data_IF_345685425847
#
_entry.id   IF_345685425847
#
_cell.length_a   1.000
_cell.length_b   1.000
_cell.length_c   1.000
_cell.angle_alpha   90.00
_cell.angle_beta   90.00
_cell.angle_gamma   90.00
#
_symmetry.space_group_name_H-M   'P 1'
#
loop_
_entity.id
_entity.type
_entity.pdbx_description
1 polymer ?
#
# COMPACT_ATOMS: atom_id res chain seq x y z
N UNK A 1 30.25 -5.13 9.77
CA UNK A 1 29.25 -6.24 9.82
C UNK A 1 28.33 -6.87 8.91
N UNK A 2 29.01 -7.75 8.16
CA UNK A 2 28.19 -7.99 6.84
C UNK A 2 27.95 -9.38 6.54
N UNK A 3 26.48 -9.80 6.61
CA UNK A 3 25.61 -11.07 6.48
C UNK A 3 24.60 -10.98 5.99
N UNK A 4 23.81 -11.95 4.97
CA UNK A 4 24.31 -12.77 3.83
C UNK A 4 23.46 -12.79 2.80
N UNK A 5 23.65 -12.49 1.59
CA UNK A 5 23.24 -12.50 0.40
C UNK A 5 22.12 -14.14 0.40
N UNK A 6 20.74 -14.03 0.73
CA UNK A 6 20.07 -15.15 0.12
C UNK A 6 19.10 -15.18 -1.35
N UNK A 7 19.70 -16.44 -2.12
CA UNK A 7 19.40 -16.80 -3.55
C UNK A 7 18.01 -16.77 -3.58
N UNK A 8 16.88 -16.40 -4.44
CA UNK A 8 16.06 -16.76 -5.14
C UNK A 8 15.52 -17.85 -5.65
N UNK A 9 15.35 -19.07 -5.47
CA UNK A 9 14.93 -20.16 -5.73
C UNK A 9 13.50 -20.01 -7.51
N UNK A 10 14.19 -20.87 -8.30
CA UNK A 10 13.68 -21.32 -9.48
C UNK A 10 11.95 -20.14 -9.58
N UNK A 11 11.52 -19.84 -10.63
CA UNK A 11 10.48 -19.87 -11.39
C UNK A 11 10.50 -20.97 -12.21
N UNK A 12 9.29 -21.64 -11.52
CA UNK A 12 8.78 -23.11 -12.37
C UNK A 12 7.95 -21.99 -13.81
N UNK A 13 8.54 -22.47 -14.55
CA UNK A 13 8.21 -22.66 -16.12
C UNK A 13 6.45 -22.57 -15.83
N UNK A 14 6.20 -22.09 -16.61
CA UNK A 14 4.61 -22.07 -17.27
C UNK A 14 4.73 -23.26 -18.45
N UNK A 15 4.17 -24.64 -18.08
CA UNK A 15 4.07 -25.34 -19.44
C UNK A 15 2.55 -24.58 -19.89
N UNK A 16 3.14 -24.02 -20.93
CA UNK A 16 2.65 -23.84 -22.05
C UNK A 16 1.78 -25.25 -23.10
N UNK A 17 0.49 -25.88 -22.81
CA UNK A 17 0.52 -26.92 -23.70
C UNK A 17 -0.12 -26.56 -24.59
N UNK A 18 1.02 -26.70 -25.99
CA UNK A 18 0.58 -26.37 -26.93
C UNK A 18 -0.29 -27.62 -27.40
N UNK A 19 -1.48 -27.21 -27.73
CA UNK A 19 -2.11 -28.55 -28.21
C UNK A 19 -1.44 -28.65 -30.32
N UNK A 20 -1.13 -29.86 -30.09
CA UNK A 20 -0.80 -30.25 -31.35
C UNK A 20 -1.99 -30.61 -32.46
N UNK A 21 -2.81 -29.51 -32.56
CA UNK A 21 -4.14 -29.56 -33.66
C UNK A 21 -3.05 -30.57 -35.13
N UNK A 22 -2.37 -31.77 -34.64
CA UNK A 22 -1.82 -32.11 -36.37
C UNK A 22 -3.17 -33.57 -36.63
N UNK A 23 -4.26 -32.90 -36.72
CA UNK A 23 -4.85 -34.22 -36.75
C UNK A 23 -4.73 -34.68 -38.14
N UNK A 24 -4.53 -35.36 -38.57
CA UNK A 24 -4.17 -36.77 -39.64
C UNK A 24 -6.06 -36.65 -40.04
N UNK A 25 -6.16 -35.95 -40.94
CA UNK A 25 -7.50 -36.07 -41.42
C UNK A 25 -8.07 -37.05 -42.26
N UNK A 26 -9.51 -37.82 -41.69
CA UNK A 26 -9.50 -39.40 -42.50
C UNK A 26 -9.94 -39.27 -43.72
N UNK A 27 -9.88 -38.38 -44.32
CA UNK A 27 -9.46 -38.63 -45.96
C UNK A 27 -8.48 -39.35 -46.49
N UNK A 28 -7.01 -38.80 -45.48
CA UNK A 28 -6.29 -39.72 -46.29
C UNK A 28 -5.90 -40.89 -45.89
N UNK A 29 -6.56 -41.80 -45.09
CA UNK A 29 -6.60 -43.07 -44.63
C UNK A 29 -7.50 -43.73 -45.92
N UNK A 30 -8.54 -43.14 -46.50
CA UNK A 30 -9.41 -43.45 -47.87
C UNK A 30 -8.72 -44.14 -49.01
N UNK A 31 -7.61 -43.31 -49.35
CA UNK A 31 -6.92 -43.15 -50.23
C UNK A 31 -5.53 -44.47 -50.47
N UNK A 32 -5.64 -44.96 -49.92
CA UNK A 32 -4.16 -46.13 -49.66
C UNK A 32 -5.53 -47.18 -49.58
N UNK A 33 -6.45 -47.37 -49.06
CA UNK A 33 -7.39 -48.89 -49.53
C UNK A 33 -7.87 -48.90 -50.77
N UNK A 34 -8.17 -47.66 -51.15
CA UNK A 34 -8.62 -47.69 -53.07
C UNK A 34 -7.63 -48.20 -53.80
N UNK A 35 -6.05 -48.07 -53.22
CA UNK A 35 -5.10 -48.66 -54.36
C UNK A 35 -4.57 -49.68 -53.75
N UNK A 36 -4.91 -50.89 -53.08
CA UNK A 36 -4.76 -52.25 -52.67
C UNK A 36 -5.60 -53.23 -53.23
N UNK A 37 -7.33 -52.52 -53.36
CA UNK A 37 -7.97 -53.44 -54.37
C UNK A 37 -8.04 -54.13 -55.53
N UNK A 38 -6.82 -53.78 -56.48
CA UNK A 38 -7.32 -53.59 -57.47
C UNK A 38 -5.81 -54.53 -58.10
N UNK A 39 -4.88 -55.38 -57.45
CA UNK A 39 -3.66 -55.94 -57.54
C UNK A 39 -3.41 -57.48 -57.33
N UNK A 40 -5.37 -58.19 -57.09
CA UNK A 40 -5.22 -59.57 -56.73
C UNK A 40 -6.35 -60.10 -57.39
N UNK A 41 -6.20 -59.70 -58.70
CA UNK A 41 -6.86 -60.75 -59.76
C UNK A 41 -6.01 -61.41 -60.44
N UNK A 42 -4.72 -61.89 -59.91
CA UNK A 42 -3.86 -63.37 -60.54
C UNK A 42 -4.90 -64.32 -61.11
N UNK A 43 -5.86 -64.41 -62.33
CA UNK A 43 -6.53 -65.61 -62.81
C UNK A 43 -5.82 -67.00 -62.97
N UNK A 44 -6.56 -67.20 -61.74
CA UNK A 44 -6.02 -68.78 -61.58
C UNK A 44 -5.97 -69.45 -63.44
N UNK A 45 -4.75 -69.88 -63.66
CA UNK A 45 -4.50 -70.83 -64.65
C UNK A 45 -5.34 -71.79 -65.08
N UNK A 46 -6.66 -71.42 -65.95
CA UNK A 46 -7.28 -72.22 -67.11
C UNK A 46 -6.02 -73.71 -67.31
N UNK A 47 -6.93 -74.82 -66.79
CA UNK A 47 -6.03 -76.01 -67.33
C UNK A 47 -5.90 -75.68 -68.85
N UNK A 48 -4.92 -75.75 -69.35
CA UNK A 48 -4.74 -75.81 -71.04
C UNK A 48 -4.95 -77.27 -71.15
N UNK A 49 -6.46 -77.83 -71.52
CA UNK A 49 -7.10 -78.86 -72.39
C UNK A 49 -6.54 -79.11 -74.10
N UNK A 50 -5.14 -78.61 -74.18
CA UNK A 50 -5.07 -79.16 -75.56
C UNK A 50 -3.59 -80.08 -75.34
N UNK A 51 -3.74 -80.69 -74.88
CA UNK A 51 -2.88 -82.02 -75.58
C UNK A 51 -3.26 -82.89 -76.57
N UNK A 52 -2.41 -82.87 -77.36
CA UNK A 52 -2.74 -83.51 -79.30
C UNK A 52 -3.71 -84.78 -78.71
N UNK A 53 -5.00 -85.08 -80.00
CA UNK A 53 -5.38 -86.24 -79.64
C UNK A 53 -4.99 -86.25 -81.68
N UNK A 54 -4.99 -87.78 -81.97
CA UNK A 54 -4.68 -88.41 -82.71
C UNK A 54 -5.84 -88.01 -84.42
N UNK A 55 -6.14 -88.25 -85.69
CA UNK A 55 -7.09 -88.21 -85.99
C UNK A 55 -7.79 -89.21 -86.36
N UNK A 56 -8.85 -89.52 -85.42
CA UNK A 56 -9.86 -90.34 -85.72
C UNK A 56 -11.33 -89.81 -86.78
N UNK A 57 -10.98 -90.27 -88.13
CA UNK A 57 -12.50 -90.53 -88.64
C UNK A 57 -13.47 -90.81 -88.43
N UNK A 58 -14.26 -90.01 -88.23
CA UNK A 58 -16.10 -90.20 -88.38
C UNK A 58 -16.28 -92.02 -88.41
N UNK A 59 -16.75 -92.20 -87.33
CA UNK A 59 -17.75 -92.82 -86.15
C UNK A 59 -18.79 -92.22 -85.84
N UNK A 60 -19.83 -91.90 -86.77
CA UNK A 60 -21.07 -91.23 -85.88
C UNK A 60 -21.64 -92.41 -85.15
N UNK A 61 -21.29 -92.96 -84.35
CA UNK A 61 -21.91 -93.74 -83.44
C UNK A 61 -23.36 -93.26 -83.03
N UNK A 62 -24.42 -94.03 -83.52
CA UNK A 62 -25.72 -93.09 -83.14
C UNK A 62 -25.84 -93.12 -81.41
N UNK A 63 -26.25 -91.65 -80.80
CA UNK A 63 -26.01 -92.17 -79.65
C UNK A 63 -27.65 -92.56 -79.19
N UNK A 64 -27.56 -93.76 -78.18
CA UNK A 64 -28.37 -94.94 -77.76
C UNK A 64 -29.48 -93.89 -77.24
N UNK A 65 -31.01 -93.35 -76.83
CA UNK A 65 -31.75 -92.77 -76.53
C UNK A 65 -31.31 -92.23 -75.20
N UNK A 66 -31.15 -93.59 -74.66
CA UNK A 66 -30.41 -93.57 -73.05
C UNK A 66 -29.47 -93.07 -72.60
N UNK A 67 -28.58 -92.56 -73.60
CA UNK A 67 -27.33 -91.96 -73.37
C UNK A 67 -27.59 -90.56 -73.80
N UNK A 68 -28.25 -90.15 -74.47
CA UNK A 68 -29.01 -89.15 -74.97
C UNK A 68 -29.60 -88.29 -73.78
N UNK A 69 -30.53 -89.00 -73.24
CA UNK A 69 -31.47 -88.59 -71.73
C UNK A 69 -30.22 -88.73 -70.83
N UNK A 70 -29.44 -89.27 -70.71
CA UNK A 70 -28.45 -89.22 -69.72
C UNK A 70 -26.99 -88.02 -69.87
N UNK A 71 -27.10 -87.54 -70.86
CA UNK A 71 -26.00 -86.22 -71.15
C UNK A 71 -26.91 -85.33 -71.29
N UNK A 72 -27.74 -85.60 -71.16
CA UNK A 72 -29.07 -84.53 -71.24
C UNK A 72 -29.22 -83.97 -68.99
N UNK A 73 -29.73 -85.16 -69.01
CA UNK A 73 -29.89 -84.75 -67.63
C UNK A 73 -28.33 -84.14 -66.67
N UNK A 74 -27.21 -85.04 -67.42
CA UNK A 74 -25.99 -84.51 -66.62
C UNK A 74 -25.75 -82.86 -67.19
N UNK A 75 -26.06 -82.38 -68.13
CA UNK A 75 -26.03 -81.04 -68.69
C UNK A 75 -26.49 -80.33 -68.04
N UNK A 76 -28.45 -80.99 -67.81
CA UNK A 76 -28.78 -80.02 -66.05
C UNK A 76 -28.37 -79.94 -65.14
N UNK A 77 -27.65 -80.81 -64.73
CA UNK A 77 -27.03 -80.72 -63.75
C UNK A 77 -25.79 -80.09 -62.95
N UNK A 78 -24.70 -80.17 -64.65
CA UNK A 78 -24.09 -78.98 -64.56
C UNK A 78 -24.48 -77.66 -64.76
N UNK A 79 -25.40 -77.50 -65.12
CA UNK A 79 -26.26 -75.96 -64.92
C UNK A 79 -26.48 -75.67 -64.32
N UNK A 80 -27.28 -76.40 -63.56
CA UNK A 80 -27.50 -76.24 -61.97
C UNK A 80 -26.53 -75.88 -61.18
N UNK A 81 -25.21 -76.80 -61.21
CA UNK A 81 -24.04 -76.71 -60.21
C UNK A 81 -23.16 -75.54 -60.61
N UNK A 82 -23.64 -74.73 -61.92
CA UNK A 82 -22.61 -73.84 -62.33
C UNK A 82 -23.45 -72.44 -61.74
N UNK A 83 -24.91 -72.66 -61.89
CA UNK A 83 -25.47 -71.37 -60.91
C UNK A 83 -25.49 -71.39 -59.52
N UNK A 84 -25.36 -72.73 -58.78
CA UNK A 84 -25.10 -72.69 -57.60
C UNK A 84 -23.84 -72.54 -57.21
N UNK A 85 -22.74 -72.56 -57.74
CA UNK A 85 -21.39 -71.98 -57.99
C UNK A 85 -21.79 -70.38 -58.00
N UNK A 86 -22.37 -69.69 -59.17
CA UNK A 86 -22.36 -68.28 -58.91
C UNK A 86 -22.55 -68.24 -58.01
N UNK A 87 -23.87 -68.59 -57.19
CA UNK A 87 -24.56 -67.74 -56.26
C UNK A 87 -23.54 -68.01 -55.00
N UNK A 88 -22.74 -69.18 -55.16
CA UNK A 88 -21.73 -69.28 -53.72
C UNK A 88 -20.73 -68.37 -53.66
N UNK A 89 -20.57 -67.52 -55.11
CA UNK A 89 -19.26 -66.82 -55.15
C UNK A 89 -19.75 -65.48 -54.60
N UNK A 90 -21.34 -64.90 -55.01
CA UNK A 90 -21.85 -64.04 -54.57
C UNK A 90 -21.94 -64.11 -53.16
N UNK A 91 -22.46 -64.64 -52.79
CA UNK A 91 -22.20 -64.99 -50.87
C UNK A 91 -21.12 -64.98 -50.44
N UNK A 92 -20.34 -65.55 -50.66
CA UNK A 92 -18.81 -65.78 -50.36
C UNK A 92 -18.27 -63.83 -50.13
N UNK A 93 -18.84 -63.30 -51.35
CA UNK A 93 -18.13 -62.32 -51.58
C UNK A 93 -19.49 -61.01 -50.73
N UNK A 94 -20.34 -61.11 -50.39
CA UNK A 94 -20.95 -60.37 -49.42
C UNK A 94 -20.48 -60.63 -47.98
N UNK A 95 -20.53 -62.28 -47.84
CA UNK A 95 -19.50 -62.70 -46.42
C UNK A 95 -18.72 -61.99 -46.11
N UNK A 96 -17.37 -61.65 -46.82
CA UNK A 96 -16.29 -60.99 -46.86
C UNK A 96 -16.58 -59.91 -46.34
N UNK A 97 -17.24 -58.86 -47.27
CA UNK A 97 -18.01 -57.76 -47.01
C UNK A 97 -18.55 -57.32 -45.61
N UNK A 98 -19.40 -58.30 -45.35
CA UNK A 98 -19.67 -58.15 -44.00
C UNK A 98 -18.90 -58.16 -42.42
N UNK A 99 -17.82 -59.57 -42.96
CA UNK A 99 -16.64 -59.61 -42.17
C UNK A 99 -16.01 -58.07 -41.24
N UNK A 100 -15.56 -57.66 -42.81
CA UNK A 100 -15.02 -56.36 -42.89
C UNK A 100 -16.03 -55.51 -41.38
N UNK A 101 -16.74 -55.50 -42.24
CA UNK A 101 -18.07 -54.01 -41.36
C UNK A 101 -17.71 -54.59 -40.24
N UNK A 102 -17.73 -55.97 -39.88
CA UNK A 102 -18.21 -56.51 -38.52
C UNK A 102 -17.08 -55.69 -37.99
N UNK A 103 -15.36 -56.03 -38.30
CA UNK A 103 -14.60 -55.70 -38.15
C UNK A 103 -13.70 -54.16 -37.75
N UNK A 104 -14.89 -53.05 -38.70
CA UNK A 104 -14.81 -51.75 -38.40
C UNK A 104 -15.69 -51.44 -37.37
N UNK A 105 -16.97 -52.37 -37.39
CA UNK A 105 -17.73 -51.97 -36.18
C UNK A 105 -16.86 -52.37 -34.68
N UNK A 106 -16.36 -53.35 -34.19
CA UNK A 106 -15.91 -53.58 -33.17
C UNK A 106 -14.33 -52.59 -33.43
N UNK A 107 -14.10 -51.87 -33.98
CA UNK A 107 -13.22 -50.81 -33.82
C UNK A 107 -13.62 -49.69 -33.29
N UNK A 108 -14.60 -49.15 -33.95
CA UNK A 108 -15.50 -48.42 -33.65
C UNK A 108 -15.64 -48.60 -32.26
N UNK A 109 -16.76 -49.71 -31.24
CA UNK A 109 -16.93 -49.55 -30.74
C UNK A 109 -16.14 -49.48 -29.61
N UNK A 110 -14.42 -49.82 -30.21
CA UNK A 110 -13.00 -49.90 -28.99
C UNK A 110 -13.04 -48.56 -28.46
N UNK A 111 -13.24 -47.81 -29.78
CA UNK A 111 -12.71 -46.56 -29.77
C UNK A 111 -13.83 -45.43 -28.88
N UNK A 112 -14.95 -45.71 -28.90
CA UNK A 112 -16.07 -45.08 -28.32
C UNK A 112 -15.50 -45.54 -27.10
N UNK A 113 -15.60 -46.85 -26.55
CA UNK A 113 -15.69 -46.90 -25.04
C UNK A 113 -14.39 -46.24 -24.09
N UNK A 114 -13.31 -45.89 -25.13
CA UNK A 114 -11.94 -44.91 -25.06
C UNK A 114 -12.75 -43.91 -24.26
N UNK A 115 -13.27 -42.97 -25.53
CA UNK A 115 -13.74 -41.83 -25.68
C UNK A 115 -14.79 -41.63 -24.31
N UNK A 116 -15.31 -42.39 -23.92
CA UNK A 116 -15.96 -42.58 -22.88
C UNK A 116 -15.82 -42.43 -21.66
N UNK A 117 -14.52 -43.41 -21.89
CA UNK A 117 -13.60 -43.07 -20.49
C UNK A 117 -12.80 -42.00 -20.15
N UNK A 118 -12.40 -41.40 -20.79
CA UNK A 118 -11.55 -40.08 -21.22
C UNK A 118 -12.80 -38.79 -21.08
N UNK A 119 -13.67 -38.83 -21.22
CA UNK A 119 -14.65 -38.11 -20.78
C UNK A 119 -15.12 -38.07 -19.31
N UNK A 120 -15.47 -39.57 -19.20
CA UNK A 120 -15.59 -39.47 -17.49
C UNK A 120 -14.84 -39.34 -16.86
N UNK A 121 -13.20 -39.36 -16.53
CA UNK A 121 -12.36 -39.10 -16.22
C UNK A 121 -11.98 -37.58 -16.41
N UNK A 122 -12.20 -36.54 -17.37
CA UNK A 122 -12.48 -35.45 -17.27
C UNK A 122 -13.44 -34.63 -16.92
N UNK A 123 -14.70 -35.12 -16.74
CA UNK A 123 -16.25 -35.15 -15.86
C UNK A 123 -15.95 -35.05 -14.17
N UNK A 124 -15.25 -35.48 -13.96
CA UNK A 124 -14.74 -36.04 -12.11
C UNK A 124 -14.05 -35.26 -11.75
N UNK A 125 -12.58 -35.02 -12.90
CA UNK A 125 -11.71 -34.01 -12.65
C UNK A 125 -12.31 -32.51 -12.18
N UNK A 126 -12.85 -31.93 -13.48
CA UNK A 126 -13.75 -30.82 -13.63
C UNK A 126 -14.10 -30.89 -12.00
N UNK A 127 -15.41 -32.01 -11.64
CA UNK A 127 -16.07 -32.00 -10.32
C UNK A 127 -15.62 -31.69 -9.07
N UNK A 128 -14.48 -32.31 -9.10
CA UNK A 128 -12.83 -32.49 -8.43
C UNK A 128 -12.50 -30.73 -7.32
N UNK A 129 -12.11 -29.97 -9.61
CA UNK A 129 -11.91 -29.07 -9.49
C UNK A 129 -12.74 -27.82 -8.81
N UNK A 130 -13.92 -27.88 -9.11
CA UNK A 130 -15.22 -26.79 -9.03
C UNK A 130 -15.49 -27.14 -7.57
N UNK A 131 -15.31 -28.35 -6.63
CA UNK A 131 -15.53 -28.72 -5.20
C UNK A 131 -14.15 -27.58 -5.01
N UNK A 132 -12.73 -27.94 -5.54
CA UNK A 132 -12.03 -27.04 -4.41
C UNK A 132 -12.27 -25.61 -4.62
N UNK A 133 -13.05 -25.55 -5.65
CA UNK A 133 -12.89 -23.86 -5.69
C UNK A 133 -14.15 -23.28 -4.83
N UNK A 134 -15.23 -24.17 -4.19
CA UNK A 134 -16.59 -23.66 -3.70
C UNK A 134 -15.70 -24.04 -1.94
N UNK A 135 -15.18 -24.52 -1.85
CA UNK A 135 -14.03 -25.11 -0.35
C UNK A 135 -13.39 -23.90 -0.38
N UNK A 136 -12.42 -23.23 -0.87
CA UNK A 136 -11.96 -21.96 -0.63
C UNK A 136 -12.88 -20.58 -0.67
N UNK A 137 -13.93 -20.55 -1.85
CA UNK A 137 -15.16 -19.57 -1.35
C UNK A 137 -15.81 -19.64 0.00
N UNK A 138 -16.12 -21.76 0.40
CA UNK A 138 -17.23 -21.30 1.95
C UNK A 138 -15.69 -20.88 3.03
N UNK A 139 -14.24 -20.98 2.85
CA UNK A 139 -13.18 -20.60 3.85
C UNK A 139 -13.61 -19.26 3.81
N UNK A 140 -13.33 -18.58 3.20
CA UNK A 140 -13.25 -17.40 3.12
C UNK A 140 -14.76 -16.93 3.40
N UNK A 141 -15.73 -17.15 3.30
CA UNK A 141 -17.31 -16.67 4.10
C UNK A 141 -17.28 -17.06 5.31
N UNK A 142 -16.93 -18.28 6.00
CA UNK A 142 -16.78 -18.94 7.40
C UNK A 142 -15.71 -17.73 7.87
N UNK A 143 -14.27 -17.26 7.68
CA UNK A 143 -13.37 -16.48 7.87
C UNK A 143 -14.16 -15.41 8.55
N UNK A 144 -15.06 -14.60 7.13
CA UNK A 144 -16.09 -13.13 7.91
C UNK A 144 -16.79 -13.71 8.44
N UNK A 145 -17.21 -14.62 8.86
CA UNK A 145 -18.52 -14.59 9.36
C UNK A 145 -17.96 -14.84 11.25
N UNK A 146 -16.70 -15.06 11.07
CA UNK A 146 -16.26 -15.45 12.50
C UNK A 146 -15.43 -14.73 13.04
N UNK A 147 -14.98 -13.35 11.80
CA UNK A 147 -14.68 -12.35 12.43
C UNK A 147 -15.82 -11.28 12.99
N UNK A 148 -16.51 -11.47 11.71
CA UNK A 148 -18.25 -10.34 12.47
C UNK A 148 -18.48 -11.05 13.58
N UNK A 149 -18.02 -12.20 14.26
CA UNK A 149 -18.11 -12.69 15.52
C UNK A 149 -17.14 -12.13 16.62
N UNK A 150 -16.26 -11.21 16.24
CA UNK A 150 -15.26 -11.30 17.20
C UNK A 150 -13.97 -12.02 17.83
N UNK A 151 -14.17 -12.63 16.94
CA UNK A 151 -13.21 -14.02 16.88
C UNK A 151 -11.59 -13.13 16.28
N UNK A 152 -10.17 -13.60 16.63
CA UNK A 152 -9.23 -13.50 16.02
C UNK A 152 -8.82 -13.93 15.00
N UNK A 153 -8.08 -13.00 14.01
CA UNK A 153 -7.75 -13.45 12.62
C UNK A 153 -7.28 -14.98 12.66
N UNK A 154 -6.43 -15.18 13.63
CA UNK A 154 -5.99 -16.83 13.90
C UNK A 154 -7.35 -17.73 14.39
N UNK A 155 -7.81 -17.45 14.82
CA UNK A 155 -8.93 -18.09 15.72
C UNK A 155 -10.02 -18.07 13.94
N UNK A 156 -10.24 -17.36 13.83
CA UNK A 156 -11.26 -17.38 12.17
C UNK A 156 -10.59 -18.08 11.23
N UNK A 157 -9.32 -17.82 10.65
CA UNK A 157 -8.65 -18.79 10.07
C UNK A 157 -8.54 -20.29 10.03
N UNK A 158 -8.28 -20.48 11.62
CA UNK A 158 -8.51 -22.20 11.95
C UNK A 158 -10.49 -22.80 11.73
N UNK A 159 -10.80 -21.69 11.92
CA UNK A 159 -12.64 -22.56 12.44
C UNK A 159 -13.03 -22.32 10.71
N UNK A 160 -12.20 -21.63 10.08
CA UNK A 160 -12.88 -21.59 8.17
C UNK A 160 -12.34 -22.82 7.89
N UNK A 161 -10.78 -23.32 8.25
CA UNK A 161 -10.45 -24.85 7.30
C UNK A 161 -10.87 -25.92 7.95
N UNK A 162 -11.38 -25.95 9.50
CA UNK A 162 -11.87 -27.02 10.15
C UNK A 162 -13.59 -27.56 9.69
N UNK A 163 -13.99 -26.48 9.27
CA UNK A 163 -15.60 -26.09 9.43
C UNK A 163 -16.15 -26.00 7.61
N UNK A 164 -15.31 -25.83 6.63
CA UNK A 164 -15.14 -25.60 5.53
C UNK A 164 -16.14 -26.53 4.81
N UNK A 165 -15.80 -27.91 4.84
CA UNK A 165 -16.07 -29.23 4.23
C UNK A 165 -17.13 -29.63 4.60
N UNK A 166 -17.73 -29.75 6.25
CA UNK A 166 -18.69 -30.05 6.85
C UNK A 166 -19.94 -28.87 6.45
N UNK A 167 -19.09 -27.77 6.58
CA UNK A 167 -20.38 -26.83 6.15
C UNK A 167 -21.25 -27.14 4.50
N UNK A 168 -20.28 -27.78 3.72
CA UNK A 168 -20.98 -27.87 1.96
C UNK A 168 -21.38 -29.29 2.30
N UNK A 169 -21.04 -30.09 3.04
CA UNK A 169 -21.55 -31.20 3.25
C UNK A 169 -23.11 -31.12 3.30
N UNK A 170 -23.08 -30.18 5.07
CA UNK A 170 -24.62 -29.95 5.56
C UNK A 170 -25.64 -29.09 4.27
N UNK A 171 -24.98 -28.18 3.57
CA UNK A 171 -25.92 -27.28 2.72
C UNK A 171 -26.11 -28.71 1.22
N UNK A 172 -25.06 -29.30 0.94
CA UNK A 172 -25.25 -30.18 0.25
C UNK A 172 -27.03 -31.27 0.62
N UNK A 173 -26.41 -31.73 1.63
CA UNK A 173 -27.97 -32.37 2.00
C UNK A 173 -29.40 -31.75 2.15
N UNK A 174 -28.89 -30.42 2.81
CA UNK A 174 -29.99 -29.77 2.55
C UNK A 174 -30.61 -29.36 1.32
N UNK A 175 -29.61 -29.20 0.53
CA UNK A 175 -30.50 -28.91 -1.17
C UNK A 175 -30.77 -30.15 -1.70
N UNK A 176 -30.49 -31.01 -1.09
CA UNK A 176 -30.89 -32.98 -1.94
C UNK A 176 -31.88 -33.47 -1.02
N UNK A 177 -32.47 -33.37 0.18
CA UNK A 177 -32.76 -33.98 0.91
C UNK A 177 -32.54 -35.52 1.39
N UNK A 178 -31.17 -35.70 1.18
CA UNK A 178 -30.30 -37.08 1.20
C UNK A 178 -29.38 -36.76 2.67
N UNK A 179 -30.29 -37.67 3.76
CA UNK A 179 -29.50 -37.65 4.65
C UNK A 179 -27.81 -38.13 4.74
N UNK A 180 -27.29 -38.66 4.20
CA UNK A 180 -25.81 -38.96 3.84
C UNK A 180 -25.21 -39.02 2.74
N UNK A 181 -24.97 -37.81 2.00
CA UNK A 181 -23.84 -37.45 1.18
C UNK A 181 -22.24 -37.38 2.10
N UNK A 182 -21.73 -37.94 1.31
CA UNK A 182 -20.13 -37.81 1.35
C UNK A 182 -19.36 -36.57 0.34
N UNK A 183 -18.64 -35.63 0.72
CA UNK A 183 -18.09 -34.93 0.05
C UNK A 183 -17.49 -35.06 -1.32
N UNK A 184 -17.49 -36.56 -1.91
CA UNK A 184 -17.25 -37.01 -2.92
C UNK A 184 -18.55 -37.34 -3.80
N UNK A 185 -19.90 -37.16 -3.27
CA UNK A 185 -21.53 -37.71 -4.12
C UNK A 185 -21.91 -36.94 -4.18
N UNK A 186 -21.34 -35.50 -3.94
CA UNK A 186 -22.11 -34.37 -3.96
C UNK A 186 -22.19 -34.06 -5.67
N UNK A 187 -23.40 -33.75 -6.16
CA UNK A 187 -23.71 -33.43 -7.70
C UNK A 187 -23.52 -31.99 -8.16
N UNK A 188 -23.38 -32.07 -9.40
CA UNK A 188 -22.55 -30.56 -9.67
C UNK A 188 -23.60 -29.80 -9.65
N UNK A 189 -24.74 -29.62 -9.79
CA UNK A 189 -25.99 -28.58 -9.76
C UNK A 189 -26.05 -28.26 -8.23
N UNK A 190 -25.89 -29.35 -7.16
CA UNK A 190 -26.15 -29.01 -6.03
C UNK A 190 -25.10 -27.75 -5.67
N UNK A 191 -23.59 -28.26 -5.80
CA UNK A 191 -22.70 -27.26 -5.89
C UNK A 191 -22.44 -26.16 -6.50
N UNK A 192 -23.40 -25.98 -7.92
CA UNK A 192 -23.15 -24.66 -8.45
C UNK A 192 -24.31 -23.64 -7.25
N UNK A 193 -25.43 -24.35 -6.58
CA UNK A 193 -25.98 -23.59 -6.17
C UNK A 193 -24.98 -23.06 -4.99
N UNK A 194 -24.64 -23.90 -4.00
CA UNK A 194 -23.60 -23.15 -2.96
C UNK A 194 -22.78 -22.45 -3.86
N UNK A 195 -22.02 -22.55 -4.44
CA UNK A 195 -21.18 -21.57 -5.30
C UNK A 195 -22.14 -19.95 -5.43
N UNK A 196 -23.01 -20.52 -5.74
CA UNK A 196 -24.02 -19.44 -6.45
C UNK A 196 -24.19 -18.60 -5.08
N UNK A 197 -24.88 -19.17 -3.95
CA UNK A 197 -25.18 -18.36 -2.55
C UNK A 197 -23.82 -17.73 -1.94
N UNK A 198 -22.55 -18.75 -1.86
CA UNK A 198 -21.10 -18.34 -1.79
C UNK A 198 -21.09 -16.76 -2.61
N UNK A 199 -21.13 -16.51 -3.62
CA UNK A 199 -20.77 -15.57 -4.48
C UNK A 199 -21.62 -14.48 -3.79
N UNK A 200 -22.34 -14.64 -3.67
CA UNK A 200 -23.58 -13.56 -3.27
C UNK A 200 -23.26 -13.24 -1.82
N UNK A 201 -23.01 -14.12 -0.83
CA UNK A 201 -22.45 -13.63 0.62
C UNK A 201 -21.14 -12.71 0.77
N UNK A 202 -20.68 -12.94 -0.52
CA UNK A 202 -19.22 -12.35 -0.93
C UNK A 202 -19.67 -11.21 -1.27
N UNK A 203 -20.23 -10.76 -2.05
CA UNK A 203 -20.47 -9.35 -2.71
C UNK A 203 -21.01 -8.51 -1.29
N UNK A 204 -21.86 -9.24 -0.96
CA UNK A 204 -22.34 -8.74 0.34
C UNK A 204 -21.58 -7.79 1.16
N UNK A 205 -20.55 -8.95 1.95
CA UNK A 205 -19.17 -8.70 2.43
C UNK A 205 -18.18 -7.73 1.84
N UNK A 206 -17.91 -7.16 0.53
CA UNK A 206 -17.17 -6.47 -0.25
C UNK A 206 -17.95 -5.24 -0.24
N UNK A 207 -19.79 -5.41 0.09
CA UNK A 207 -20.50 -4.02 -0.10
C UNK A 207 -20.07 -3.03 0.89
N UNK A 208 -19.91 -3.85 2.60
CA UNK A 208 -19.95 -3.50 3.24
C UNK A 208 -18.25 -3.17 3.63
N UNK A 209 -17.61 -3.57 3.56
CA UNK A 209 -16.39 -3.08 3.41
C UNK A 209 -16.12 -1.93 2.44
N UNK A 210 -16.66 -1.63 1.45
CA UNK A 210 -15.99 -0.44 0.60
C UNK A 210 -17.06 0.41 0.94
N UNK A 211 -18.31 0.39 2.39
CA UNK A 211 -19.16 1.22 3.00
C UNK A 211 -18.01 1.60 4.32
N UNK A 212 -17.47 0.97 4.70
CA UNK A 212 -16.51 0.49 5.90
C UNK A 212 -15.56 1.82 5.88
N UNK A 213 -14.99 1.55 4.54
CA UNK A 213 -13.63 2.15 4.04
C UNK A 213 -13.78 3.71 3.65
N UNK A 214 -15.04 3.95 2.76
CA UNK A 214 -15.58 5.27 2.51
C UNK A 214 -15.55 6.15 3.89
N UNK A 215 -16.07 5.52 4.50
CA UNK A 215 -16.49 5.94 5.94
C UNK A 215 -15.32 5.94 6.83
N UNK A 216 -14.17 5.56 6.54
CA UNK A 216 -12.78 5.60 7.09
C UNK A 216 -12.07 7.06 6.56
N UNK A 217 -12.34 6.82 5.06
CA UNK A 217 -11.84 8.11 4.64
C UNK A 217 -12.28 9.71 4.81
N UNK A 218 -13.69 9.19 4.76
CA UNK A 218 -14.63 10.69 5.52
C UNK A 218 -14.13 11.11 7.01
N UNK A 219 -14.24 9.93 8.12
CA UNK A 219 -13.62 10.41 9.06
C UNK A 219 -11.96 11.42 8.79
N UNK A 220 -11.23 10.00 8.42
CA UNK A 220 -9.69 11.21 8.16
C UNK A 220 -9.58 12.60 7.64
N UNK A 221 -10.48 12.65 6.17
CA UNK A 221 -10.24 14.32 6.05
C UNK A 221 -11.10 15.46 6.91
N UNK A 222 -12.46 14.95 7.38
CA UNK A 222 -12.86 15.75 8.70
C UNK A 222 -11.64 16.17 9.90
N UNK A 223 -10.82 15.09 10.39
CA UNK A 223 -10.02 15.30 11.28
C UNK A 223 -9.02 15.70 10.64
N UNK A 224 -8.41 15.74 9.25
CA UNK A 224 -7.39 16.37 8.83
C UNK A 224 -7.78 17.99 8.48
N UNK A 225 -9.38 18.17 8.23
CA UNK A 225 -10.03 19.72 8.34
C UNK A 225 -9.73 20.85 9.68
N UNK A 226 -10.54 19.53 10.32
CA UNK A 226 -10.28 19.96 11.81
C UNK A 226 -8.94 20.50 12.49
N UNK A 227 -8.06 19.59 11.82
CA UNK A 227 -6.29 19.59 12.25
C UNK A 227 -5.49 21.11 11.79
N UNK A 228 -6.14 21.12 10.38
CA UNK A 228 -5.46 22.39 9.68
C UNK A 228 -6.53 23.46 10.16
N UNK A 229 -7.73 23.73 10.25
CA UNK A 229 -8.27 24.95 10.87
C UNK A 229 -7.55 25.54 12.65
N UNK A 230 -7.41 24.25 13.10
CA UNK A 230 -6.57 24.17 14.64
C UNK A 230 -5.11 24.86 14.25
N UNK A 231 -4.29 24.61 13.69
CA UNK A 231 -2.58 25.00 13.35
C UNK A 231 -3.10 26.46 12.58
N UNK A 232 -4.03 26.64 11.66
CA UNK A 232 -3.82 28.23 11.51
C UNK A 232 -4.60 28.83 12.42
N UNK A 233 -5.57 28.61 13.21
CA UNK A 233 -5.52 29.36 14.87
C UNK A 233 -5.07 29.52 15.77
N UNK A 234 -3.93 28.93 15.64
CA UNK A 234 -2.45 28.89 16.30
C UNK A 234 -1.34 29.43 16.06
N UNK A 235 -1.26 29.67 14.65
CA UNK A 235 -0.44 30.13 13.96
C UNK A 235 -0.90 31.66 13.59
N UNK A 236 -2.06 32.54 14.25
CA UNK A 236 -2.98 33.44 14.80
C UNK A 236 -2.63 34.19 15.14
N UNK A 237 -2.70 33.22 16.85
CA UNK A 237 -2.65 33.21 18.22
C UNK A 237 -0.75 33.83 18.16
N UNK A 238 0.08 32.67 17.28
CA UNK A 238 1.27 33.18 17.81
C UNK A 238 1.91 34.87 17.15
N UNK A 239 1.34 34.71 15.86
CA UNK A 239 1.43 36.14 15.38
C UNK A 239 1.07 37.45 16.00
N UNK A 240 0.12 37.24 16.83
CA UNK A 240 -0.33 38.25 18.12
C UNK A 240 0.39 38.40 18.96
N UNK A 241 1.16 37.25 19.47
CA UNK A 241 1.94 37.42 20.68
C UNK A 241 3.34 38.10 20.20
N UNK A 242 3.94 37.96 19.24
CA UNK A 242 4.84 38.17 18.99
C UNK A 242 5.00 39.42 18.42
N UNK A 243 3.88 39.49 17.48
CA UNK A 243 3.42 40.85 17.68
C UNK A 243 3.73 41.98 19.03
N UNK A 244 2.91 41.46 19.84
CA UNK A 244 2.77 42.17 21.33
C UNK A 244 4.02 42.31 21.93
N UNK A 245 5.26 41.04 21.47
CA UNK A 245 6.55 41.44 22.45
C UNK A 245 7.67 42.04 21.27
N UNK A 246 7.34 42.10 20.15
CA UNK A 246 7.86 43.20 19.86
C UNK A 246 7.97 44.82 19.98
N UNK A 247 6.26 44.65 19.92
CA UNK A 247 6.08 46.41 20.47
C UNK A 247 6.54 46.50 22.26
N UNK A 248 6.57 45.66 23.14
CA UNK A 248 6.92 45.86 23.94
C UNK A 248 8.38 46.14 24.42
N UNK A 249 9.20 44.94 23.36
CA UNK A 249 10.62 45.54 23.00
C UNK A 249 10.76 47.05 22.60
N UNK A 250 10.30 47.18 21.62
CA UNK A 250 10.59 48.87 21.21
C UNK A 250 10.15 49.78 22.24
N UNK A 251 9.06 49.48 22.91
CA UNK A 251 8.62 50.38 24.27
C UNK A 251 10.01 50.49 25.49
N UNK A 252 10.54 48.80 25.70
CA UNK A 252 11.61 48.98 26.35
C UNK A 252 12.99 49.89 25.82
N UNK A 253 13.01 49.93 25.20
CA UNK A 253 14.39 50.72 24.35
C UNK A 253 14.26 51.51 24.13
N UNK A 254 13.08 52.46 23.67
CA UNK A 254 12.85 53.62 24.17
C UNK A 254 12.89 54.02 25.66
N UNK A 255 12.19 53.09 26.14
CA UNK A 255 12.48 53.92 27.76
C UNK A 255 13.72 53.94 28.46
N UNK A 256 14.39 52.79 27.63
CA UNK A 256 15.97 52.83 28.05
C UNK A 256 17.12 54.30 27.59
N UNK A 257 16.54 54.21 26.51
CA UNK A 257 17.06 55.93 25.42
C UNK A 257 16.65 56.89 26.86
N UNK A 258 15.70 57.12 26.82
CA UNK A 258 15.13 58.15 27.84
C UNK A 258 15.92 57.89 29.35
N UNK A 259 15.80 56.99 29.79
CA UNK A 259 16.96 56.79 31.05
C UNK A 259 17.98 56.88 31.07
N UNK A 260 18.66 56.68 29.95
CA UNK A 260 19.98 56.86 29.94
C UNK A 260 20.66 58.78 29.79
N UNK A 261 19.15 59.47 28.67
CA UNK A 261 19.35 60.93 28.84
C UNK A 261 19.48 61.55 29.85
N UNK A 262 18.07 60.97 30.72
CA UNK A 262 18.03 61.66 32.20
C UNK A 262 19.05 61.10 33.11
N UNK A 263 19.89 60.01 33.01
CA UNK A 263 20.80 59.72 33.98
C UNK A 263 22.51 60.93 33.46
N UNK A 264 22.87 61.18 32.08
CA UNK A 264 23.53 62.28 31.54
C UNK A 264 22.99 63.74 32.51
N UNK A 265 21.86 64.02 32.06
CA UNK A 265 21.36 64.99 32.32
C UNK A 265 21.43 65.34 34.51
N UNK A 266 21.14 64.06 35.32
CA UNK A 266 21.41 64.02 36.44
C UNK A 266 22.90 64.45 36.82
N UNK A 267 24.08 63.89 36.10
CA UNK A 267 25.04 63.80 35.88
C UNK A 267 25.90 65.46 35.80
N UNK A 268 25.01 66.28 35.09
CA UNK A 268 25.35 67.40 34.35
C UNK A 268 24.81 68.36 35.56
N UNK A 269 24.27 67.68 36.10
CA UNK A 269 23.29 68.81 37.61
C UNK A 269 23.85 68.56 38.35
N UNK A 270 24.72 67.17 38.74
CA UNK A 270 25.40 66.89 39.78
C UNK A 270 26.76 67.76 39.69
N UNK A 271 27.49 67.34 38.79
CA UNK A 271 29.07 68.33 38.50
C UNK A 271 28.70 69.83 38.53
N UNK A 272 27.39 70.56 38.02
CA UNK A 272 26.90 72.32 38.15
C UNK A 272 26.97 72.33 39.83
N UNK A 273 26.41 71.59 40.52
CA UNK A 273 25.78 71.53 41.86
C UNK A 273 27.85 71.53 42.35
N UNK A 274 28.67 70.95 42.22
CA UNK A 274 29.66 70.40 42.95
C UNK A 274 30.36 71.58 42.34
N UNK A 275 30.64 72.39 40.84
CA UNK A 275 31.18 73.67 40.78
C UNK A 275 30.58 75.07 42.06
N UNK A 276 29.34 75.19 41.66
CA UNK A 276 28.70 75.88 42.71
C UNK A 276 28.72 75.73 44.27
N UNK A 277 28.90 74.62 44.74
CA UNK A 277 29.60 74.82 46.09
C UNK A 277 31.15 74.63 46.56
N UNK A 278 32.50 74.18 45.06
CA UNK A 278 33.26 75.25 45.40
C UNK A 278 33.38 76.48 45.25
N UNK A 279 32.78 77.45 44.03
CA UNK A 279 32.66 78.29 44.23
C UNK A 279 32.13 79.29 45.18
N UNK A 280 31.32 78.78 46.30
CA UNK A 280 30.78 78.95 47.64
C UNK A 280 31.81 78.68 48.74
N UNK A 281 32.98 77.60 48.44
CA UNK A 281 33.56 77.82 49.74
C UNK A 281 34.32 79.06 49.23
N UNK A 282 35.19 78.58 48.17
CA UNK A 282 36.40 79.97 48.16
C UNK A 282 35.47 80.88 48.19
N UNK A 283 34.57 81.81 47.76
CA UNK A 283 34.36 82.69 48.71
C UNK A 283 34.09 83.25 49.70
N UNK A 284 33.41 81.99 50.52
CA UNK A 284 33.41 82.26 52.41
C UNK A 284 35.16 81.86 52.86
N UNK A 285 35.77 81.20 52.15
CA UNK A 285 37.21 81.78 52.87
C UNK A 285 37.44 82.17 52.65
N UNK A 286 37.74 83.26 51.12
CA UNK A 286 38.30 84.94 50.86
C UNK A 286 37.33 85.95 52.02
N UNK A 287 35.89 85.85 52.26
CA UNK A 287 35.65 86.59 53.32
C UNK A 287 35.95 85.94 54.66
N UNK A 288 36.54 85.29 54.95
CA UNK A 288 37.39 84.87 56.41
C UNK A 288 38.62 85.30 56.18
N UNK A 289 39.71 85.22 55.23
CA UNK A 289 40.31 85.87 55.18
C UNK A 289 39.97 87.44 54.68
N UNK A 290 39.65 87.94 54.13
CA UNK A 290 39.60 89.64 54.50
C UNK A 290 38.97 89.77 56.02
N UNK A 291 38.14 89.23 56.89
CA UNK A 291 37.54 89.16 58.10
C UNK A 291 39.05 89.40 59.03
N UNK A 292 39.55 88.22 58.81
CA UNK A 292 41.12 88.02 59.51
C UNK A 292 41.82 89.22 59.46
N UNK A 293 41.45 89.93 58.31
CA UNK A 293 42.85 90.99 57.68
C UNK A 293 43.00 92.02 58.09
N UNK A 294 41.01 92.35 58.29
CA UNK A 294 40.07 93.73 59.36
C UNK A 294 40.69 93.34 60.38
N UNK A 295 40.56 92.28 61.40
CA UNK A 295 41.10 92.18 62.39
C UNK A 295 42.34 92.37 62.94
N UNK A 296 42.92 92.24 61.93
CA UNK A 296 44.91 91.87 61.97
C UNK A 296 44.95 93.14 61.93
N UNK A 297 44.47 93.92 60.97
CA UNK A 297 44.65 95.72 61.10
C UNK A 297 44.16 96.19 62.21
N UNK A 298 42.45 96.27 62.58
CA UNK A 298 41.93 96.95 63.59
C UNK A 298 42.94 96.32 65.17
N UNK A 299 43.86 95.26 65.25
CA UNK A 299 44.57 94.90 66.16
C UNK A 299 45.99 96.01 66.42
N UNK A 300 46.82 96.01 64.62
CA UNK A 300 47.55 96.85 64.78
C UNK A 300 47.06 98.34 64.85
N UNK A 301 46.55 98.72 65.14
CA UNK A 301 45.95 100.16 65.14
C UNK A 301 45.54 100.02 66.44
N UNK A 302 44.88 99.50 66.72
CA UNK A 302 44.70 99.99 68.33
C UNK A 302 46.40 99.65 69.41
N UNK A 303 46.91 98.96 68.33
CA UNK A 303 48.53 99.02 69.09
C UNK A 303 48.84 99.78 68.75
N UNK A 304 49.23 100.24 67.99
CA UNK A 304 49.95 101.56 67.68
C UNK A 304 49.24 102.86 68.40
N UNK A 305 47.64 102.51 68.47
CA UNK A 305 47.37 103.90 69.87
C UNK A 305 47.55 103.56 70.87
N UNK A 306 47.59 102.60 71.83
CA UNK A 306 48.69 102.31 72.93
C UNK A 306 49.93 102.65 72.40
N UNK A 307 50.96 102.80 71.89
CA UNK A 307 51.84 103.10 71.79
C UNK A 307 51.81 104.34 71.62
N UNK A 308 51.38 105.30 70.97
CA UNK A 308 51.51 106.78 70.95
C UNK A 308 50.73 107.27 71.94
N UNK A 309 49.78 106.65 72.58
CA UNK A 309 49.58 106.75 74.12
C UNK A 309 50.43 106.75 75.30
N UNK A 310 51.40 105.67 75.06
CA UNK A 310 52.40 105.65 75.75
C UNK A 310 53.89 106.68 75.87
N UNK A 311 53.82 106.87 74.41
CA UNK A 311 54.80 107.75 74.16
C UNK A 311 54.25 109.54 74.52
N UNK A 312 53.16 109.95 74.72
CA UNK A 312 52.86 111.22 75.01
C UNK A 312 52.70 111.25 75.87
N UNK A 313 52.21 109.82 76.94
CA UNK A 313 52.80 109.84 78.46
C UNK A 313 53.74 110.21 78.96
N UNK A 314 55.12 109.20 78.21
CA UNK A 314 56.01 109.81 78.37
C UNK A 314 56.67 111.33 78.37
N UNK A 315 56.29 112.07 76.96
CA UNK A 315 57.21 113.01 76.55
C UNK A 315 56.41 114.40 77.35
N UNK A 316 55.35 114.17 77.77
CA UNK A 316 54.21 115.38 78.03
C UNK A 316 53.42 115.29 79.63
N UNK A 317 54.07 113.91 79.98
CA UNK A 317 53.05 113.49 81.20
C UNK A 317 51.89 114.02 81.53
N UNK A 318 51.13 113.60 80.64
CA UNK A 318 49.51 113.77 80.22
C UNK A 318 48.98 113.09 78.96
N UNK A 319 48.17 112.37 78.86
CA UNK A 319 47.78 111.85 78.16
C UNK A 319 46.40 112.68 77.24
N UNK A 320 45.97 113.46 76.58
CA UNK A 320 44.66 113.93 75.92
C UNK A 320 43.66 112.79 75.99
N UNK A 321 42.24 113.33 76.30
CA UNK A 321 40.94 112.97 76.46
C UNK A 321 40.61 112.18 75.11
N UNK A 322 41.16 112.43 73.95
CA UNK A 322 40.64 112.69 73.09
C UNK A 322 41.01 111.19 72.29
N UNK A 323 42.33 110.42 72.90
CA UNK A 323 43.39 109.67 72.41
C UNK A 323 42.59 108.26 73.48
N UNK A 324 41.86 108.48 74.66
CA UNK A 324 41.57 107.60 75.23
C UNK A 324 39.95 107.30 75.18
N UNK A 325 38.84 107.73 74.18
CA UNK A 325 37.61 107.38 73.69
C UNK A 325 37.76 106.48 72.39
N UNK A 326 39.31 106.46 71.48
CA UNK A 326 38.81 105.76 70.77
C UNK A 326 39.61 104.51 70.68
N UNK A 327 40.11 104.12 71.91
CA UNK A 327 40.34 102.66 72.46
C UNK A 327 39.85 101.85 72.69
N UNK A 328 38.39 102.43 73.06
CA UNK A 328 36.82 102.11 73.47
C UNK A 328 35.74 102.12 72.76
N UNK A 329 35.51 102.38 71.07
CA UNK A 329 34.55 102.55 70.51
C UNK A 329 34.69 101.65 69.08
N UNK A 330 35.47 100.56 69.00
CA UNK A 330 35.98 99.83 68.12
C UNK A 330 35.54 98.49 68.84
N UNK A 331 34.55 98.37 69.90
CA UNK A 331 34.26 96.93 70.06
C UNK A 331 33.02 97.09 69.65
N UNK A 332 31.96 97.81 68.61
CA UNK A 332 30.55 97.16 68.16
C UNK A 332 30.25 97.10 66.58
N UNK A 333 30.63 95.49 66.95
CA UNK A 333 30.12 94.83 65.63
C UNK A 333 28.97 94.93 65.56
N UNK A 334 27.97 95.29 63.88
CA UNK A 334 26.96 95.45 63.46
C UNK A 334 26.37 93.85 63.61
N UNK A 335 25.04 93.64 63.98
CA UNK A 335 24.31 92.38 64.06
C UNK A 335 24.40 91.91 62.61
N UNK A 336 24.23 90.40 62.42
CA UNK A 336 24.51 89.48 61.29
C UNK A 336 22.88 89.78 60.73
N UNK A 337 23.02 89.88 59.17
CA UNK A 337 21.96 89.93 58.46
C UNK A 337 20.81 88.84 58.46
N UNK A 338 19.61 88.98 58.31
CA UNK A 338 18.43 88.05 58.19
C UNK A 338 18.92 86.24 57.47
N UNK A 339 18.48 85.61 57.88
CA UNK A 339 18.66 84.06 57.09
C UNK A 339 17.40 84.17 56.78
N UNK A 340 17.32 84.16 55.32
CA UNK A 340 16.37 83.78 54.07
C UNK A 340 16.61 82.03 54.25
N UNK A 341 15.89 81.57 55.01
CA UNK A 341 15.71 80.20 54.77
C UNK A 341 13.87 80.21 53.79
N UNK A 342 14.12 78.95 52.86
CA UNK A 342 13.59 77.98 52.26
C UNK A 342 13.43 76.94 51.80
#
# INVERSE_FOLDING_TARGET
>A
MKSPRSKPAASRKAEHLHVDTSYLSPAAASQVAKATFRSSFTKSPRPSLFGSAPPIAKQMTEISDKEYFRLLKKTDVLGHLLRVNDDLVEAEGLLEVAEVDNTKLDTMNKHILVELQVADGKYKEAQRLFMDHVQDLTKICLHEEALQKGHTESAAAEYARDYATARITEEAQNLTELKRLTSLEIPANVLAKIASHRNQQMKNVFQSYRRDLRHAEQVISVEQAKSAKAQATDIMHVDKVEGALRSARAEKDNLMEELHLRAKQNEALQTEIAALKEQLETKTNYERECKAAISQHEAAILQSLRNLKADLKKRYGFVPPAVEEIALQTLTLPPPPPSLCR
#
